data_IF_705330457210
#
_entry.id   IF_705330457210
#
_cell.length_a   1.000
_cell.length_b   1.000
_cell.length_c   1.000
_cell.angle_alpha   90.00
_cell.angle_beta   90.00
_cell.angle_gamma   90.00
#
_symmetry.space_group_name_H-M   'P 1'
#
loop_
_entity.id
_entity.type
_entity.pdbx_description
1 polymer ?
#
# COMPACT_ATOMS: atom_id res chain seq x y z
N UNK A 1 -21.35 -35.64 3.60
CA UNK A 1 -20.57 -36.57 3.14
C UNK A 1 -20.11 -37.50 4.29
N UNK A 2 -20.34 -39.01 3.70
CA UNK A 2 -19.61 -39.54 4.99
C UNK A 2 -18.32 -39.49 4.76
N UNK A 3 -17.83 -40.00 6.12
CA UNK A 3 -16.23 -39.83 6.54
C UNK A 3 -15.27 -41.27 5.60
N UNK A 4 -14.49 -40.78 5.08
CA UNK A 4 -14.16 -41.81 4.62
C UNK A 4 -12.27 -41.99 4.29
N UNK A 5 -11.64 -42.50 4.80
CA UNK A 5 -10.49 -42.84 5.00
C UNK A 5 -9.58 -43.21 3.89
N UNK A 6 -8.64 -42.51 3.75
CA UNK A 6 -7.70 -42.41 2.41
C UNK A 6 -6.91 -43.60 2.90
N UNK A 7 -7.03 -45.22 2.01
CA UNK A 7 -6.46 -46.36 2.15
C UNK A 7 -4.87 -45.88 1.50
N UNK A 8 -4.31 -46.67 2.31
CA UNK A 8 -2.39 -45.87 2.18
C UNK A 8 -2.50 -47.68 1.45
N UNK A 9 -1.43 -47.63 0.59
CA UNK A 9 -0.89 -48.55 -0.07
C UNK A 9 -0.15 -49.69 1.01
N UNK A 10 0.62 -50.54 0.86
CA UNK A 10 1.13 -51.68 1.55
C UNK A 10 2.71 -51.13 1.32
N UNK A 11 2.87 -51.56 2.82
CA UNK A 11 4.41 -51.09 2.82
C UNK A 11 4.51 -49.83 2.53
N UNK A 12 3.87 -48.84 3.02
CA UNK A 12 3.67 -47.06 3.51
C UNK A 12 4.63 -46.80 4.09
N UNK A 13 5.69 -45.69 3.76
CA UNK A 13 6.25 -45.08 5.18
C UNK A 13 5.26 -44.80 6.44
N UNK A 14 6.37 -44.04 6.95
CA UNK A 14 5.16 -43.38 8.21
C UNK A 14 5.03 -42.06 7.78
N UNK A 15 6.32 -41.17 7.13
CA UNK A 15 5.41 -40.15 6.80
C UNK A 15 4.06 -40.26 5.84
N UNK A 16 3.97 -41.21 4.78
CA UNK A 16 2.86 -41.47 3.95
C UNK A 16 1.42 -41.91 4.81
N UNK A 17 2.12 -42.81 6.00
CA UNK A 17 0.65 -42.76 6.53
C UNK A 17 0.05 -41.79 7.32
N UNK A 18 1.03 -40.86 7.96
CA UNK A 18 0.85 -39.47 8.50
C UNK A 18 -0.10 -38.67 7.42
N UNK A 19 0.35 -38.92 6.39
CA UNK A 19 -0.20 -38.07 5.30
C UNK A 19 -1.50 -38.25 4.75
N UNK A 20 -1.61 -39.37 4.82
CA UNK A 20 -3.01 -39.99 4.53
C UNK A 20 -4.24 -39.87 5.43
N UNK A 21 -3.48 -39.98 6.50
CA UNK A 21 -4.13 -39.77 7.86
C UNK A 21 -4.99 -38.10 8.08
N UNK A 22 -3.96 -37.40 7.94
CA UNK A 22 -4.10 -35.71 7.86
C UNK A 22 -5.43 -35.55 6.84
N UNK A 23 -4.62 -36.35 5.26
CA UNK A 23 -5.58 -35.91 4.23
C UNK A 23 -7.23 -36.09 4.33
N UNK A 24 -7.36 -37.52 5.28
CA UNK A 24 -8.55 -37.83 5.33
C UNK A 24 -9.53 -36.90 6.30
N UNK A 25 -9.01 -36.43 7.53
CA UNK A 25 -9.62 -35.19 7.52
C UNK A 25 -9.22 -33.98 7.62
N UNK A 26 -8.73 -33.31 6.84
CA UNK A 26 -7.92 -32.11 6.18
C UNK A 26 -7.46 -32.18 4.90
N UNK A 27 -7.70 -32.04 3.34
CA UNK A 27 -7.36 -32.15 2.28
C UNK A 27 -6.69 -31.41 2.12
N UNK A 28 -5.09 -31.76 2.73
CA UNK A 28 -4.07 -30.65 2.39
C UNK A 28 -3.18 -30.80 1.58
N UNK A 29 -2.67 -32.11 0.80
CA UNK A 29 -2.74 -32.62 0.24
C UNK A 29 -3.54 -32.09 -1.74
N UNK A 30 -4.74 -32.11 -1.49
CA UNK A 30 -5.43 -31.60 -2.43
C UNK A 30 -5.70 -30.02 -2.66
N UNK A 31 -5.55 -29.58 -1.28
CA UNK A 31 -5.55 -28.24 -1.72
C UNK A 31 -4.14 -27.75 -2.03
N UNK A 32 -3.59 -28.39 -1.61
CA UNK A 32 -1.70 -27.85 -2.54
C UNK A 32 -1.96 -28.00 -3.84
N UNK A 33 -2.26 -28.94 -4.40
CA UNK A 33 -2.54 -29.16 -6.01
C UNK A 33 -3.28 -28.44 -6.35
N UNK A 34 -4.73 -27.82 -5.90
CA UNK A 34 -5.42 -26.92 -6.20
C UNK A 34 -4.56 -25.43 -6.59
N UNK A 35 -4.12 -24.99 -5.57
CA UNK A 35 -3.37 -23.71 -5.25
C UNK A 35 -2.16 -23.84 -5.84
N UNK A 36 -1.04 -24.80 -6.42
CA UNK A 36 0.31 -24.87 -6.34
C UNK A 36 -0.11 -25.22 -7.98
N UNK A 37 0.29 -26.64 -7.93
CA UNK A 37 0.58 -27.79 -9.04
C UNK A 37 -0.12 -27.53 -10.12
N UNK A 38 -1.49 -27.34 -9.84
CA UNK A 38 -2.94 -27.10 -11.17
C UNK A 38 -3.42 -25.86 -10.85
N UNK A 39 -2.49 -24.68 -10.29
CA UNK A 39 -2.77 -23.36 -10.60
C UNK A 39 -1.76 -22.72 -11.76
N UNK A 40 -2.64 -22.58 -12.61
CA UNK A 40 -1.53 -22.28 -14.42
C UNK A 40 -1.49 -20.51 -13.99
N UNK A 41 -0.19 -20.28 -14.31
CA UNK A 41 0.26 -18.67 -14.22
C UNK A 41 0.56 -18.31 -15.36
N UNK A 42 0.39 -17.09 -15.98
CA UNK A 42 0.81 -17.39 -17.43
C UNK A 42 2.04 -17.05 -17.52
N UNK A 43 2.49 -18.00 -18.69
CA UNK A 43 4.15 -18.45 -18.98
C UNK A 43 5.16 -17.11 -19.14
N UNK A 44 4.52 -15.49 -19.26
CA UNK A 44 5.40 -14.46 -19.63
C UNK A 44 5.02 -13.46 -18.30
N UNK A 45 5.25 -13.82 -16.66
CA UNK A 45 5.16 -12.97 -15.84
C UNK A 45 6.64 -12.69 -15.78
N UNK A 46 6.94 -11.68 -15.42
CA UNK A 46 8.13 -11.03 -15.73
C UNK A 46 8.78 -10.10 -13.86
N UNK A 47 9.68 -9.96 -13.94
CA UNK A 47 10.36 -9.40 -12.04
C UNK A 47 9.41 -8.65 -11.59
N UNK A 48 8.71 -7.81 -12.10
CA UNK A 48 7.80 -7.18 -11.57
C UNK A 48 6.55 -8.03 -10.96
N UNK A 49 6.39 -9.29 -10.95
CA UNK A 49 5.27 -9.59 -10.19
C UNK A 49 5.72 -10.58 -9.62
N UNK A 50 7.03 -10.24 -9.07
CA UNK A 50 7.18 -10.79 -7.28
C UNK A 50 6.98 -10.12 -6.53
N UNK A 51 6.42 -8.87 -6.15
CA UNK A 51 6.60 -8.19 -5.64
C UNK A 51 5.33 -8.82 -4.40
N UNK A 52 4.03 -9.44 -5.12
CA UNK A 52 3.55 -9.91 -4.07
C UNK A 52 3.25 -10.76 -3.27
N UNK A 53 4.83 -12.11 -3.42
CA UNK A 53 5.18 -12.96 -2.62
C UNK A 53 6.00 -12.31 -1.49
N UNK A 54 6.72 -11.44 -2.06
CA UNK A 54 7.57 -10.65 -1.25
C UNK A 54 6.79 -9.72 -0.19
N UNK A 55 6.07 -9.33 -0.77
CA UNK A 55 5.12 -8.63 0.63
C UNK A 55 4.38 -9.71 1.29
N UNK A 56 3.96 -11.11 1.34
CA UNK A 56 3.83 -12.01 2.17
C UNK A 56 4.99 -12.30 3.16
N UNK A 57 6.07 -12.57 2.61
CA UNK A 57 7.64 -12.81 3.30
C UNK A 57 7.43 -11.62 4.08
N UNK A 58 7.50 -10.17 4.02
CA UNK A 58 7.60 -9.46 4.58
C UNK A 58 6.58 -9.11 6.02
N UNK A 59 5.28 -9.64 5.69
CA UNK A 59 4.60 -9.90 6.85
C UNK A 59 4.50 -10.79 7.78
N UNK A 60 5.23 -11.29 7.32
CA UNK A 60 5.28 -12.92 7.75
C UNK A 60 6.91 -12.26 8.42
N UNK A 61 7.79 -11.85 8.69
CA UNK A 61 9.19 -11.14 8.93
C UNK A 61 8.20 -10.18 10.01
N UNK A 62 7.39 -9.46 9.87
CA UNK A 62 6.93 -8.43 10.65
C UNK A 62 5.92 -8.87 11.86
N UNK A 63 5.19 -10.01 11.84
CA UNK A 63 4.48 -10.98 12.54
C UNK A 63 5.39 -11.45 13.93
N UNK A 64 6.89 -12.23 12.77
CA UNK A 64 7.70 -12.60 13.59
C UNK A 64 8.15 -12.34 15.19
N UNK A 65 8.82 -11.37 14.44
CA UNK A 65 9.71 -10.05 15.21
C UNK A 65 8.59 -9.16 15.92
N UNK A 66 7.63 -8.66 15.80
CA UNK A 66 6.85 -8.41 16.39
C UNK A 66 6.47 -9.15 17.74
N UNK A 67 6.03 -10.08 17.89
CA UNK A 67 6.18 -11.17 18.74
C UNK A 67 7.46 -11.21 19.84
N UNK A 68 8.34 -11.09 19.30
CA UNK A 68 9.26 -11.19 20.07
C UNK A 68 9.66 -10.10 20.90
N UNK A 69 9.14 -9.10 20.07
CA UNK A 69 9.85 -7.31 20.79
C UNK A 69 8.26 -7.15 21.48
N UNK A 70 7.02 -7.87 21.85
CA UNK A 70 6.20 -7.39 22.63
C UNK A 70 6.73 -8.45 23.89
N UNK A 71 7.46 -9.11 23.90
CA UNK A 71 7.75 -10.23 25.02
C UNK A 71 8.42 -9.31 26.13
N UNK A 72 9.57 -8.25 25.51
CA UNK A 72 10.21 -7.33 26.25
C UNK A 72 9.62 -5.56 26.39
N UNK A 73 9.08 -5.84 25.47
CA UNK A 73 8.43 -3.85 25.46
C UNK A 73 7.27 -3.69 26.81
N UNK A 74 7.18 -2.14 26.67
CA UNK A 74 6.42 -1.77 27.68
C UNK A 74 5.60 -1.06 27.36
N UNK A 75 4.25 -0.96 26.88
CA UNK A 75 3.09 0.08 26.44
C UNK A 75 2.67 1.29 27.85
N UNK A 76 4.25 2.02 28.63
CA UNK A 76 3.67 2.74 29.41
C UNK A 76 4.33 3.89 29.56
N UNK A 77 3.77 5.15 28.86
CA UNK A 77 4.72 6.29 28.57
C UNK A 77 5.90 6.64 29.84
N UNK A 78 5.98 6.23 30.60
CA UNK A 78 7.61 6.32 31.25
C UNK A 78 8.23 5.20 31.15
N UNK A 79 7.82 4.07 30.95
CA UNK A 79 8.96 3.10 30.86
C UNK A 79 8.83 2.58 28.70
N UNK A 80 8.35 2.81 28.24
CA UNK A 80 8.43 2.45 26.69
C UNK A 80 9.58 2.68 25.89
N UNK A 81 10.43 3.86 25.91
CA UNK A 81 11.47 3.83 26.06
C UNK A 81 12.78 3.36 26.41
N UNK A 82 12.85 3.16 27.26
CA UNK A 82 13.77 2.43 27.90
C UNK A 82 13.15 1.32 27.60
N UNK A 83 12.17 0.22 27.31
CA UNK A 83 12.22 -0.65 26.93
C UNK A 83 13.05 -0.95 26.08
N UNK A 84 12.59 -0.06 24.86
CA UNK A 84 13.28 -0.19 23.62
C UNK A 84 14.61 -0.72 23.86
N UNK A 85 15.30 0.77 25.03
CA UNK A 85 16.51 0.22 25.34
C UNK A 85 17.09 -1.17 25.22
N UNK A 86 16.42 -1.47 26.15
CA UNK A 86 16.43 -2.50 27.14
C UNK A 86 16.67 -3.82 26.18
N UNK A 87 15.52 -3.44 24.76
CA UNK A 87 15.82 -5.03 23.63
C UNK A 87 16.69 -4.40 23.40
N UNK A 88 17.63 -3.88 23.21
CA UNK A 88 18.59 -3.49 21.76
C UNK A 88 19.93 -3.50 22.51
N UNK A 89 19.79 -3.78 24.08
CA UNK A 89 21.09 -3.74 24.84
C UNK A 89 21.64 -4.52 25.49
N UNK A 90 20.23 -5.46 26.28
CA UNK A 90 20.36 -6.27 27.31
C UNK A 90 20.03 -7.93 27.01
N UNK A 91 18.62 -7.75 25.45
CA UNK A 91 18.06 -9.49 25.69
C UNK A 91 19.03 -9.63 24.18
N UNK A 92 19.76 -10.83 24.45
CA UNK A 92 20.64 -11.68 23.54
C UNK A 92 19.71 -11.33 22.08
N UNK A 93 20.35 -10.94 21.01
CA UNK A 93 19.31 -10.66 19.47
C UNK A 93 18.72 -9.55 19.29
N UNK A 94 18.34 -9.05 20.44
CA UNK A 94 17.22 -7.98 20.74
C UNK A 94 17.47 -6.34 19.91
N UNK A 95 18.53 -6.33 19.67
CA UNK A 95 19.01 -5.50 18.18
C UNK A 95 18.95 -5.65 16.72
N UNK A 96 19.06 -7.60 16.63
CA UNK A 96 18.70 -7.82 15.06
C UNK A 96 17.50 -7.82 14.97
N UNK A 97 16.80 -7.99 15.99
CA UNK A 97 15.30 -8.47 15.53
C UNK A 97 14.24 -7.03 15.97
N UNK A 98 14.89 -5.79 16.48
CA UNK A 98 14.45 -4.76 16.73
C UNK A 98 14.63 -3.66 15.16
N UNK A 99 15.87 -4.61 14.49
CA UNK A 99 16.43 -3.49 13.38
C UNK A 99 15.42 -4.64 12.02
N UNK A 100 15.53 -5.87 12.17
CA UNK A 100 14.43 -6.55 11.35
C UNK A 100 12.99 -5.60 11.56
N UNK A 101 12.41 -5.81 12.45
CA UNK A 101 11.23 -5.09 12.23
C UNK A 101 11.55 -3.90 11.99
N UNK A 102 11.83 -2.53 12.22
CA UNK A 102 12.14 -1.48 11.74
C UNK A 102 12.55 -1.38 9.93
N UNK A 103 13.69 -2.19 9.74
CA UNK A 103 13.58 -2.38 8.28
C UNK A 103 12.77 -2.80 7.40
N UNK A 104 11.71 -3.99 7.81
CA UNK A 104 11.12 -4.71 7.25
C UNK A 104 9.57 -3.72 7.13
N UNK A 105 9.37 -2.63 8.07
CA UNK A 105 8.52 -1.60 7.40
C UNK A 105 9.00 -1.07 6.79
N UNK A 106 9.78 -0.29 5.99
CA UNK A 106 10.39 0.26 5.63
C UNK A 106 10.31 -0.77 4.57
N UNK A 107 10.53 -2.14 4.47
CA UNK A 107 10.98 -2.59 2.99
C UNK A 107 9.75 -3.03 2.67
N UNK A 108 8.75 -3.03 3.67
CA UNK A 108 7.19 -3.13 2.75
C UNK A 108 6.39 -2.70 2.48
N UNK A 109 6.81 -0.86 2.51
CA UNK A 109 6.27 -0.01 1.87
C UNK A 109 6.84 0.10 0.47
N UNK A 110 8.46 0.01 0.33
CA UNK A 110 8.51 -0.67 -1.09
C UNK A 110 8.08 -2.05 -1.72
N UNK A 111 8.37 -2.69 -1.33
CA UNK A 111 7.82 -3.68 -1.78
C UNK A 111 6.00 -3.56 -2.06
N UNK A 112 5.22 -3.08 -1.67
CA UNK A 112 4.19 -2.90 -1.58
C UNK A 112 3.63 -1.41 -3.18
N UNK A 113 4.29 -0.46 -2.74
CA UNK A 113 4.21 0.34 -3.80
C UNK A 113 4.94 -0.14 -5.41
N UNK A 114 5.97 -0.83 -5.42
CA UNK A 114 6.24 -1.47 -6.98
C UNK A 114 5.58 -2.57 -6.68
N UNK A 115 4.54 -3.69 -5.94
CA UNK A 115 3.45 -3.87 -6.34
C UNK A 115 2.05 -3.17 -7.08
N UNK A 116 1.91 -2.02 -6.72
CA UNK A 116 0.75 -1.22 -6.79
C UNK A 116 1.68 -0.43 -8.37
N UNK A 117 2.53 0.08 -8.39
CA UNK A 117 3.13 0.99 -9.84
C UNK A 117 3.18 -0.94 -10.93
N UNK A 118 3.20 -1.51 -10.60
CA UNK A 118 3.09 -2.95 -11.28
C UNK A 118 1.87 -2.77 -11.94
N UNK A 119 1.14 -3.08 -11.08
CA UNK A 119 -1.07 -3.14 -11.09
C UNK A 119 -0.84 -2.06 -12.22
N UNK A 120 -0.60 -0.64 -11.61
CA UNK A 120 -0.77 0.66 -12.88
C UNK A 120 -0.54 0.36 -14.27
N UNK A 121 0.90 -0.10 -14.21
CA UNK A 121 1.53 -0.43 -15.72
C UNK A 121 0.53 -1.49 -16.05
N UNK A 122 0.29 -2.18 -15.94
CA UNK A 122 -0.23 -3.49 -16.80
C UNK A 122 -1.63 -3.72 -16.40
N UNK A 123 -2.25 -2.27 -15.92
CA UNK A 123 -3.73 -2.43 -15.68
C UNK A 123 -4.33 -3.88 -15.26
N UNK A 124 -3.73 -4.01 -13.93
CA UNK A 124 -4.35 -5.33 -13.03
C UNK A 124 -5.21 -5.13 -12.18
N UNK A 125 -5.90 -3.66 -12.28
CA UNK A 125 -7.32 -3.18 -11.27
C UNK A 125 -8.28 -3.69 -12.69
N UNK A 126 -8.23 -3.72 -13.68
CA UNK A 126 -9.32 -3.72 -14.42
C UNK A 126 -10.07 -5.19 -14.61
N UNK A 127 -11.26 -5.51 -15.10
CA UNK A 127 -12.07 -6.60 -15.45
C UNK A 127 -11.32 -7.62 -15.45
N UNK A 128 -11.78 -8.58 -15.01
CA UNK A 128 -12.32 -8.47 -14.24
C UNK A 128 -11.33 -8.65 -12.49
N UNK A 129 -10.64 -7.91 -12.38
CA UNK A 129 -9.70 -8.16 -11.11
C UNK A 129 -9.94 -6.99 -10.12
N UNK A 130 -11.01 -6.16 -10.64
CA UNK A 130 -11.55 -4.72 -9.48
C UNK A 130 -11.56 -5.40 -8.59
N UNK A 131 -12.20 -6.06 -7.84
CA UNK A 131 -12.18 -6.64 -6.29
C UNK A 131 -10.85 -6.93 -5.85
N UNK A 132 -9.82 -7.56 -6.50
CA UNK A 132 -8.57 -7.65 -5.79
C UNK A 132 -8.26 -6.32 -5.99
N UNK A 133 -8.12 -5.44 -6.67
CA UNK A 133 -7.42 -4.22 -6.59
C UNK A 133 -8.28 -3.28 -5.15
N UNK A 134 -9.52 -3.46 -4.71
CA UNK A 134 -9.84 -3.30 -4.35
C UNK A 134 -9.69 -3.54 -2.67
N UNK A 135 -9.40 -4.56 -2.60
CA UNK A 135 -8.43 -4.99 -1.27
C UNK A 135 -6.85 -5.22 -0.94
N UNK A 136 -6.77 -4.86 -2.09
CA UNK A 136 -5.40 -4.10 -2.46
C UNK A 136 -5.32 -2.90 -1.80
N UNK A 137 -6.07 -2.12 -1.82
CA UNK A 137 -5.99 -0.48 -1.51
C UNK A 137 -6.63 -0.77 -0.10
N UNK A 138 -7.18 -1.54 0.47
CA UNK A 138 -8.02 -1.92 1.97
C UNK A 138 -6.41 -2.40 2.65
N UNK A 139 -6.25 -3.14 1.78
CA UNK A 139 -4.49 -3.50 2.54
C UNK A 139 -3.30 -2.43 2.44
N UNK A 140 -2.98 -1.57 1.57
CA UNK A 140 -2.17 -0.50 1.70
C UNK A 140 -3.01 0.45 2.56
N UNK A 141 -4.48 0.95 2.98
CA UNK A 141 -4.58 2.05 3.88
C UNK A 141 -4.31 1.51 5.14
N UNK A 142 -4.99 -0.07 5.57
CA UNK A 142 -4.35 -0.99 7.08
C UNK A 142 -2.95 -0.94 7.34
N UNK A 143 -2.24 -0.91 6.54
CA UNK A 143 -0.45 -0.98 6.16
C UNK A 143 -0.06 0.46 6.96
N UNK A 144 -0.68 1.38 6.19
CA UNK A 144 -0.62 2.75 6.60
C UNK A 144 -0.95 2.89 7.85
N UNK A 145 -2.17 2.64 8.58
CA UNK A 145 -2.70 2.36 9.76
C UNK A 145 -1.39 1.96 11.05
N UNK A 146 -1.26 0.92 10.50
CA UNK A 146 -0.49 -0.08 11.54
C UNK A 146 0.88 0.74 11.51
N UNK A 147 1.33 1.15 10.57
CA UNK A 147 3.14 1.80 10.33
C UNK A 147 2.63 3.09 11.48
N UNK A 148 1.96 3.53 11.57
CA UNK A 148 1.29 4.91 11.91
C UNK A 148 1.31 4.49 13.63
N UNK A 149 0.95 3.48 14.12
CA UNK A 149 0.26 3.14 15.15
C UNK A 149 1.78 2.38 15.58
N UNK A 150 2.44 1.86 15.44
CA UNK A 150 3.93 1.57 15.37
C UNK A 150 5.13 2.09 15.48
N UNK A 151 4.68 3.19 14.94
CA UNK A 151 5.72 4.36 14.59
C UNK A 151 6.05 5.09 16.45
N UNK A 152 4.74 4.97 16.68
CA UNK A 152 4.32 5.54 18.38
C UNK A 152 5.10 4.98 19.14
N UNK A 153 5.15 3.34 19.34
CA UNK A 153 5.67 2.76 20.39
C UNK A 153 7.31 2.46 20.69
N UNK A 154 7.75 3.10 20.40
CA UNK A 154 9.67 3.45 20.74
C UNK A 154 9.42 4.99 21.61
N UNK A 155 8.46 5.48 21.54
CA UNK A 155 8.48 6.55 22.70
C UNK A 155 8.83 7.95 22.99
N UNK A 156 10.09 7.79 21.02
CA UNK A 156 10.83 8.73 20.98
C UNK A 156 10.52 10.41 20.78
N UNK A 157 11.34 11.17 20.63
CA UNK A 157 11.18 12.52 19.80
C UNK A 157 10.55 12.59 18.87
N UNK A 158 10.70 12.05 17.91
CA UNK A 158 9.85 12.01 16.34
C UNK A 158 8.40 11.36 16.64
N UNK A 159 8.59 9.90 17.38
CA UNK A 159 7.71 8.84 17.67
C UNK A 159 5.94 10.40 18.03
N UNK A 160 6.41 10.74 19.12
CA UNK A 160 5.63 11.65 19.99
C UNK A 160 5.04 12.53 19.67
N UNK A 161 6.24 13.56 18.42
CA UNK A 161 5.60 14.66 17.79
C UNK A 161 4.98 14.16 16.04
N UNK A 162 5.53 12.71 15.93
CA UNK A 162 5.07 12.47 14.37
C UNK A 162 3.17 12.41 14.79
N UNK A 163 2.89 11.58 15.91
CA UNK A 163 1.28 11.23 16.46
C UNK A 163 0.56 12.57 17.13
N UNK A 164 1.09 13.75 17.43
CA UNK A 164 0.98 14.63 17.58
C UNK A 164 0.26 15.66 16.76
N UNK A 165 0.99 15.39 15.75
CA UNK A 165 0.59 16.03 14.54
C UNK A 165 -0.42 15.36 13.97
N UNK A 166 -0.16 14.00 13.48
CA UNK A 166 -1.44 13.06 12.71
C UNK A 166 -2.65 13.56 13.37
N UNK A 167 -2.42 13.25 14.82
CA UNK A 167 -3.72 12.88 15.46
C UNK A 167 -4.40 14.76 15.59
N UNK A 168 -4.01 15.63 15.39
CA UNK A 168 -4.56 17.00 15.39
C UNK A 168 -4.83 17.31 14.11
N UNK A 169 -4.38 16.44 13.05
CA UNK A 169 -5.32 16.73 11.37
C UNK A 169 -6.54 16.03 11.79
N UNK A 170 -6.91 15.35 12.74
CA UNK A 170 -8.36 14.86 12.71
C UNK A 170 -9.04 16.25 13.40
N UNK A 171 -8.42 16.69 13.73
CA UNK A 171 -9.46 17.92 14.77
C UNK A 171 -9.60 19.06 13.89
N UNK A 172 -9.63 18.75 12.26
CA UNK A 172 -9.97 19.86 11.19
C UNK A 172 -11.12 19.30 10.94
N UNK A 173 -11.39 18.17 10.82
CA UNK A 173 -12.61 17.36 10.55
C UNK A 173 -13.70 18.07 11.02
N UNK A 174 -14.54 19.31 10.05
CA UNK A 174 -16.26 20.25 10.84
C UNK A 174 -16.79 18.76 11.30
N UNK A 175 -17.36 19.62 12.55
CA UNK A 175 -18.41 18.91 13.43
C UNK A 175 -17.62 17.71 14.70
N UNK A 176 -17.05 16.96 13.75
CA UNK A 176 -16.84 15.75 15.00
C UNK A 176 -15.51 15.66 15.03
N UNK A 177 -14.65 16.27 14.42
CA UNK A 177 -12.80 16.41 14.67
C UNK A 177 -12.37 16.50 15.83
N UNK A 178 -12.99 17.46 16.80
CA UNK A 178 -12.53 17.65 18.12
C UNK A 178 -13.03 16.40 18.67
N UNK A 179 -13.88 16.06 18.83
CA UNK A 179 -14.06 14.77 19.52
C UNK A 179 -13.53 13.51 18.79
N UNK A 180 -13.05 13.40 17.87
CA UNK A 180 -12.89 12.33 16.76
C UNK A 180 -11.34 12.03 17.43
N UNK A 181 -10.48 13.64 17.80
CA UNK A 181 -9.32 13.47 17.99
C UNK A 181 -8.90 13.36 19.48
N UNK A 182 -10.09 13.66 20.44
CA UNK A 182 -9.94 13.27 21.70
C UNK A 182 -10.14 11.61 21.56
N UNK A 183 -11.05 11.26 21.22
CA UNK A 183 -11.43 9.76 21.02
C UNK A 183 -10.21 9.28 20.98
N UNK A 184 -9.35 9.54 19.63
CA UNK A 184 -8.07 8.78 19.20
C UNK A 184 -6.63 8.99 20.44
N UNK A 185 -6.62 10.12 20.93
CA UNK A 185 -5.47 10.40 22.23
C UNK A 185 -5.88 9.56 23.12
N UNK A 186 -7.76 9.53 23.59
CA UNK A 186 -7.50 9.01 24.89
C UNK A 186 -7.99 10.15 26.18
N UNK A 187 -7.34 11.23 25.56
CA UNK A 187 -6.87 11.48 26.58
C UNK A 187 -6.71 13.23 25.95
N UNK A 188 -6.62 14.44 26.49
CA UNK A 188 -6.26 15.91 26.01
C UNK A 188 -5.40 15.93 25.04
N UNK A 189 -4.02 15.06 26.02
CA UNK A 189 -2.45 15.19 25.14
C UNK A 189 -2.27 14.05 24.75
N UNK A 190 -1.71 13.62 23.83
CA UNK A 190 -0.70 12.39 23.73
C UNK A 190 0.00 12.03 24.85
N UNK A 191 -0.20 11.10 25.27
CA UNK A 191 0.36 10.49 26.53
C UNK A 191 -0.23 9.16 26.68
N UNK A 192 0.09 8.29 28.00
CA UNK A 192 0.19 6.74 28.65
C UNK A 192 -1.30 6.17 27.54
N UNK A 193 -2.40 7.04 27.69
CA UNK A 193 -3.54 6.32 27.48
C UNK A 193 -3.85 6.47 25.46
N UNK A 194 -3.05 7.07 24.90
CA UNK A 194 -2.58 7.06 23.49
C UNK A 194 -2.13 6.13 23.12
N UNK A 195 -0.68 5.82 23.88
CA UNK A 195 0.28 5.02 23.70
C UNK A 195 -0.46 3.59 24.08
N UNK A 196 -1.33 3.38 24.65
CA UNK A 196 -2.01 1.94 25.35
C UNK A 196 -3.30 1.76 23.85
N UNK A 197 -3.66 2.29 23.36
CA UNK A 197 -4.58 2.47 22.40
C UNK A 197 -3.81 2.05 20.98
N UNK A 198 -2.81 2.76 20.87
CA UNK A 198 -1.91 2.53 19.95
C UNK A 198 -1.10 1.01 19.82
N UNK A 199 -0.48 0.87 21.13
CA UNK A 199 -0.34 -0.78 21.37
C UNK A 199 -1.37 -1.51 21.22
N UNK A 200 -2.18 -1.52 21.88
CA UNK A 200 -3.55 -2.03 21.08
C UNK A 200 -4.13 -2.71 19.70
N UNK A 201 -4.50 -1.57 18.98
CA UNK A 201 -4.15 -1.44 17.37
C UNK A 201 -2.72 -2.33 16.46
N UNK A 202 -1.73 -1.90 17.05
CA UNK A 202 -0.56 -1.98 16.30
C UNK A 202 -0.42 -4.09 16.36
N UNK A 203 -0.34 -4.08 17.96
CA UNK A 203 -0.23 -5.56 18.16
C UNK A 203 -1.56 -6.62 17.69
N UNK A 204 -2.89 -6.02 17.72
CA UNK A 204 -3.73 -7.12 17.45
C UNK A 204 -4.79 -6.87 16.95
N UNK A 205 -5.53 -5.26 16.59
CA UNK A 205 -6.41 -5.12 15.81
C UNK A 205 -6.22 -5.04 14.09
N UNK A 206 -5.47 -4.52 13.98
CA UNK A 206 -4.79 -3.81 12.94
C UNK A 206 -3.90 -5.58 12.20
N UNK A 207 -3.34 -6.11 12.55
CA UNK A 207 -2.89 -6.91 12.19
C UNK A 207 -3.81 -8.41 11.47
N UNK A 208 -4.64 -8.40 12.74
CA UNK A 208 -6.03 -9.19 12.64
C UNK A 208 -6.59 -8.81 10.88
N UNK A 209 -7.11 -7.91 11.28
CA UNK A 209 -7.68 -7.23 9.79
C UNK A 209 -6.82 -7.56 8.18
N UNK A 210 -5.32 -6.93 8.74
CA UNK A 210 -4.66 -7.32 7.82
C UNK A 210 -4.44 -9.09 7.27
N UNK A 211 -4.42 -9.30 8.06
CA UNK A 211 -4.25 -10.81 7.45
C UNK A 211 -5.65 -11.69 7.14
N UNK A 212 -6.65 -10.97 7.31
CA UNK A 212 -7.76 -11.37 6.80
C UNK A 212 -7.90 -10.77 5.51
N UNK A 213 -7.94 -9.55 4.87
CA UNK A 213 -7.91 -8.54 3.72
C UNK A 213 -6.56 -9.38 2.86
N UNK A 214 -5.68 -10.31 3.71
CA UNK A 214 -4.61 -10.61 2.51
C UNK A 214 -5.18 -12.19 2.23
N UNK A 215 -5.87 -12.62 2.90
CA UNK A 215 -6.22 -14.03 2.80
C UNK A 215 -7.65 -13.69 1.62
N UNK A 216 -8.13 -12.97 2.08
CA UNK A 216 -9.13 -12.32 0.62
C UNK A 216 -8.78 -11.79 -0.82
N UNK A 217 -7.68 -11.38 -0.29
CA UNK A 217 -7.17 -10.71 -1.81
C UNK A 217 -6.29 -11.73 -2.76
N UNK A 218 -5.25 -12.86 -1.75
CA UNK A 218 -4.87 -14.14 -2.41
C UNK A 218 -5.81 -15.05 -3.08
N UNK A 219 -7.08 -14.89 -2.18
CA UNK A 219 -8.37 -15.90 -2.61
C UNK A 219 -9.07 -15.46 -4.18
N UNK A 220 -9.32 -14.07 -4.16
CA UNK A 220 -9.97 -13.30 -5.27
C UNK A 220 -8.79 -13.40 -6.59
N UNK A 221 -7.73 -13.33 -6.08
CA UNK A 221 -6.63 -13.46 -7.12
C UNK A 221 -6.56 -14.98 -7.83
N UNK A 222 -6.87 -16.07 -7.10
CA UNK A 222 -6.80 -17.44 -7.46
C UNK A 222 -7.80 -17.74 -8.15
N UNK A 223 -9.67 -17.15 -8.14
CA UNK A 223 -10.42 -17.84 -8.78
C UNK A 223 -10.39 -16.56 -9.91
N UNK A 224 -9.84 -15.20 -10.29
CA UNK A 224 -9.83 -15.03 -11.41
C UNK A 224 -8.36 -15.00 -12.44
N UNK A 225 -7.58 -15.89 -11.72
CA UNK A 225 -6.49 -15.56 -11.95
C UNK A 225 -5.26 -14.30 -12.29
N UNK A 226 -3.87 -14.38 -11.96
CA UNK A 226 -2.76 -13.10 -12.50
C UNK A 226 -3.04 -12.84 -14.07
N UNK A 227 -3.23 -11.38 -13.66
CA UNK A 227 -2.86 -10.72 -15.27
C UNK A 227 -1.29 -10.93 -15.32
N UNK A 228 -0.85 -10.58 -16.89
CA UNK A 228 0.43 -10.61 -17.63
C UNK A 228 0.61 -9.27 -18.40
N UNK A 229 1.70 -9.36 -18.75
CA UNK A 229 1.89 -8.17 -19.11
C UNK A 229 1.46 -7.22 -20.54
N UNK A 230 0.94 -8.50 -20.66
CA UNK A 230 0.02 -8.19 -22.65
C UNK A 230 -1.29 -7.84 -22.28
N UNK A 231 -1.68 -8.11 -20.67
CA UNK A 231 -2.92 -7.89 -20.56
C UNK A 231 -3.92 -9.08 -20.83
N UNK A 232 -3.82 -10.12 -21.90
CA UNK A 232 -4.13 -11.14 -22.36
C UNK A 232 -5.20 -12.08 -21.28
N UNK A 233 -6.13 -12.34 -21.30
CA UNK A 233 -7.10 -13.08 -20.47
C UNK A 233 -6.60 -14.70 -20.62
N UNK A 234 -5.59 -15.92 -20.34
CA UNK A 234 -5.01 -16.69 -20.66
C UNK A 234 -6.07 -17.96 -20.16
N UNK A 235 -7.13 -17.66 -19.68
CA UNK A 235 -8.38 -18.29 -19.38
C UNK A 235 -8.96 -18.91 -20.47
N UNK A 236 -9.48 -17.90 -21.29
CA UNK A 236 -9.99 -17.72 -22.56
C UNK A 236 -9.29 -18.54 -23.79
N UNK A 237 -8.02 -19.00 -23.26
CA UNK A 237 -7.63 -20.32 -24.79
C UNK A 237 -7.43 -21.58 -24.06
N UNK A 238 -8.02 -22.85 -24.02
CA UNK A 238 -7.66 -23.92 -23.03
C UNK A 238 -7.27 -24.80 -24.09
N UNK A 239 -6.05 -25.48 -24.16
CA UNK A 239 -6.00 -26.91 -24.45
C UNK A 239 -7.14 -28.18 -24.57
N UNK A 240 -6.82 -29.11 -24.66
CA UNK A 240 -7.65 -30.36 -25.18
C UNK A 240 -8.30 -31.09 -23.95
N UNK A 241 -6.85 -30.96 -23.12
CA UNK A 241 -7.18 -31.29 -21.69
C UNK A 241 -7.72 -30.00 -20.66
N UNK A 242 -7.81 -28.98 -21.01
CA UNK A 242 -8.92 -27.92 -19.80
C UNK A 242 -8.09 -26.89 -19.62
N UNK A 243 -6.59 -26.91 -19.99
CA UNK A 243 -5.18 -26.10 -19.57
C UNK A 243 -5.21 -24.77 -19.97
N UNK A 244 -5.20 -23.75 -19.70
CA UNK A 244 -4.41 -22.68 -20.65
C UNK A 244 -3.23 -22.58 -20.96
N UNK A 245 -3.48 -22.61 -22.70
CA UNK A 245 -2.54 -22.75 -23.24
C UNK A 245 -1.21 -21.86 -22.96
N UNK A 246 -1.50 -20.51 -23.15
CA UNK A 246 -0.79 -19.67 -22.46
C UNK A 246 -0.05 -19.86 -21.12
N UNK A 247 -0.60 -20.72 -20.32
CA UNK A 247 -0.08 -20.73 -18.80
C UNK A 247 0.76 -22.17 -18.73
N UNK A 248 1.52 -21.68 -17.58
CA UNK A 248 2.38 -22.85 -17.32
C UNK A 248 1.79 -23.40 -15.76
N UNK A 249 2.05 -24.35 -14.90
CA UNK A 249 1.78 -24.59 -13.47
C UNK A 249 2.65 -23.37 -12.53
N UNK A 250 2.10 -23.01 -11.87
CA UNK A 250 2.45 -22.07 -10.39
C UNK A 250 3.88 -23.02 -10.13
N UNK A 251 3.40 -24.39 -9.13
CA UNK A 251 4.59 -25.12 -8.91
C UNK A 251 4.70 -26.49 -10.01
N UNK A 252 6.29 -26.87 -10.33
CA UNK A 252 7.51 -25.79 -9.47
C UNK A 252 7.87 -24.96 -10.25
N UNK A 253 7.67 -23.85 -11.27
CA UNK A 253 7.99 -23.11 -12.11
C UNK A 253 8.49 -22.05 -11.02
N UNK A 254 7.38 -21.15 -11.27
CA UNK A 254 7.01 -19.76 -10.67
C UNK A 254 7.57 -20.27 -8.70
N UNK A 255 7.19 -20.78 -8.26
CA UNK A 255 7.78 -21.42 -6.91
C UNK A 255 9.80 -20.99 -7.05
N UNK A 256 10.28 -21.64 -7.84
CA UNK A 256 11.65 -21.56 -8.19
C UNK A 256 11.96 -20.45 -8.28
N UNK A 257 11.49 -19.85 -9.25
CA UNK A 257 11.82 -18.49 -9.48
C UNK A 257 11.23 -17.17 -8.09
N UNK A 258 10.19 -17.59 -7.76
CA UNK A 258 9.86 -16.65 -6.60
C UNK A 258 11.27 -16.86 -5.06
N UNK A 259 11.26 -18.02 -4.90
CA UNK A 259 12.73 -18.75 -4.24
C UNK A 259 13.85 -18.26 -4.55
N UNK A 260 14.40 -17.63 -5.61
CA UNK A 260 15.68 -16.84 -6.30
C UNK A 260 15.23 -15.96 -5.95
N UNK A 261 14.70 -14.59 -6.38
CA UNK A 261 14.25 -13.57 -6.17
C UNK A 261 14.47 -13.22 -4.70
N UNK A 262 13.63 -14.20 -3.46
CA UNK A 262 13.20 -14.07 -2.46
C UNK A 262 14.69 -13.94 -2.00
N UNK A 263 15.88 -14.64 -2.08
CA UNK A 263 17.47 -14.85 -1.87
C UNK A 263 17.84 -13.44 -2.20
N UNK A 264 17.68 -13.23 -3.52
CA UNK A 264 17.81 -11.84 -3.91
C UNK A 264 17.35 -10.45 -2.78
N UNK A 265 16.10 -10.57 -2.67
CA UNK A 265 15.59 -9.41 -1.60
C UNK A 265 16.16 -9.79 -0.04
N UNK A 266 16.59 -10.95 0.36
CA UNK A 266 16.76 -11.59 1.84
C UNK A 266 18.32 -10.63 1.44
N UNK A 267 19.17 -10.62 0.82
CA UNK A 267 20.68 -10.30 0.22
C UNK A 267 20.37 -8.55 1.39
N UNK A 268 19.25 -8.50 0.38
CA UNK A 268 19.97 -7.03 0.59
C UNK A 268 18.59 -6.44 2.04
N UNK A 269 17.66 -7.28 2.26
CA UNK A 269 17.67 -6.78 3.50
C UNK A 269 18.41 -6.87 4.63
N UNK A 270 19.23 -8.10 4.86
CA UNK A 270 20.66 -8.55 5.34
C UNK A 270 21.37 -7.40 5.69
N UNK A 271 21.29 -7.16 4.22
CA UNK A 271 22.79 -5.86 4.04
C UNK A 271 22.11 -4.68 4.52
N UNK A 272 21.09 -3.95 4.92
CA UNK A 272 20.24 -2.92 5.71
C UNK A 272 20.68 -3.21 7.18
N UNK A 273 19.73 -4.31 7.17
CA UNK A 273 19.79 -5.11 9.13
C UNK A 273 21.33 -4.82 9.46
N UNK A 274 22.23 -5.53 8.73
CA UNK A 274 23.54 -5.40 9.83
C UNK A 274 24.46 -4.03 8.95
N UNK A 275 24.30 -3.75 8.20
CA UNK A 275 25.41 -2.64 7.88
C UNK A 275 24.54 -1.27 7.71
N UNK A 276 23.94 -0.56 7.84
CA UNK A 276 23.09 0.60 7.64
C UNK A 276 21.42 0.74 7.64
N UNK A 277 21.20 -0.03 9.24
CA UNK A 277 19.79 -0.57 9.74
C UNK A 277 19.17 1.12 9.77
N UNK A 278 19.70 2.54 9.59
CA UNK A 278 19.34 3.77 9.95
C UNK A 278 18.84 3.99 8.25
N UNK A 279 19.26 3.79 7.17
CA UNK A 279 19.44 4.04 6.24
C UNK A 279 19.58 5.62 6.04
N UNK A 280 20.99 6.28 7.21
CA UNK A 280 21.13 8.12 7.14
C UNK A 280 20.04 8.71 7.42
N UNK A 281 19.14 7.98 8.32
CA UNK A 281 18.10 8.74 8.97
C UNK A 281 16.58 8.46 7.89
N UNK A 282 16.57 7.61 7.04
CA UNK A 282 15.10 7.66 6.39
C UNK A 282 14.47 6.33 6.94
N UNK A 283 15.35 5.29 7.87
CA UNK A 283 14.55 4.38 8.34
C UNK A 283 14.42 4.71 9.53
N UNK A 284 15.01 5.36 10.12
CA UNK A 284 15.26 5.42 11.82
C UNK A 284 15.41 6.96 11.64
N UNK A 285 15.02 7.87 12.28
CA UNK A 285 15.82 9.30 12.52
C UNK A 285 16.28 9.22 13.55
N UNK A 286 17.52 10.05 13.82
CA UNK A 286 18.24 10.50 14.87
C UNK A 286 17.50 10.89 16.34
N UNK A 287 16.14 11.55 16.01
CA UNK A 287 15.88 12.45 16.76
C UNK A 287 15.03 11.18 17.36
N UNK A 288 14.67 10.16 16.70
CA UNK A 288 13.92 8.76 17.86
C UNK A 288 14.68 8.29 18.45
N UNK A 289 15.97 8.07 18.57
CA UNK A 289 16.53 7.91 19.57
C UNK A 289 17.18 8.48 20.86
N UNK A 290 16.16 9.78 21.02
CA UNK A 290 16.24 10.58 22.02
C UNK A 290 14.71 10.36 22.76
N UNK A 291 14.44 10.17 24.48
CA UNK A 291 12.96 9.87 24.93
C UNK A 291 12.45 11.36 24.69
N UNK A 292 10.99 11.02 24.19
CA UNK A 292 9.84 11.99 23.90
C UNK A 292 9.98 13.05 25.07
N UNK A 293 10.13 14.31 24.74
CA UNK A 293 10.24 15.20 26.11
C UNK A 293 8.34 16.07 25.52
N UNK A 294 7.74 16.24 25.86
CA UNK A 294 6.44 16.79 25.53
C UNK A 294 6.42 18.46 25.67
N UNK A 295 7.51 19.14 25.94
CA UNK A 295 8.04 20.60 26.41
C UNK A 295 8.79 21.13 25.21
N UNK A 296 9.52 20.17 24.52
CA UNK A 296 10.38 20.85 23.30
C UNK A 296 10.35 19.81 22.05
N UNK A 297 9.42 21.13 21.41
CA UNK A 297 9.58 20.67 20.42
C UNK A 297 10.83 20.44 19.14
N UNK A 298 10.41 19.54 18.58
CA UNK A 298 11.67 19.28 17.80
C UNK A 298 12.01 20.71 16.22
N UNK A 299 13.19 20.99 15.92
CA UNK A 299 12.98 22.18 14.84
C UNK A 299 12.38 21.65 13.93
N UNK A 300 12.02 20.29 13.40
CA UNK A 300 11.77 20.06 12.44
C UNK A 300 10.84 18.98 12.39
N UNK A 301 9.62 18.32 12.18
CA UNK A 301 9.33 17.14 12.46
C UNK A 301 8.51 16.74 10.52
N UNK A 302 8.96 15.42 10.39
CA UNK A 302 8.38 14.68 9.23
C UNK A 302 8.04 13.76 9.51
N UNK A 303 7.16 13.11 8.80
CA UNK A 303 6.23 11.79 8.95
C UNK A 303 7.76 10.88 8.42
N UNK A 304 7.46 9.68 8.66
CA UNK A 304 8.39 8.38 7.87
C UNK A 304 8.62 8.29 6.62
N UNK A 305 9.39 8.40 5.79
CA UNK A 305 9.46 8.79 4.28
C UNK A 305 8.41 7.74 3.34
N UNK A 306 7.68 6.60 3.85
CA UNK A 306 6.71 5.90 2.62
C UNK A 306 5.64 7.06 3.23
N UNK A 307 4.98 7.81 4.18
CA UNK A 307 4.06 8.72 3.83
C UNK A 307 4.26 9.88 3.69
N UNK A 308 5.70 10.80 3.24
CA UNK A 308 6.00 12.13 2.63
C UNK A 308 5.70 11.95 1.38
N UNK A 309 4.87 11.68 0.59
CA UNK A 309 4.32 11.85 -0.75
C UNK A 309 3.31 12.33 -0.41
N UNK A 310 2.61 11.87 0.65
CA UNK A 310 1.06 12.29 0.65
C UNK A 310 0.70 13.88 2.20
N UNK A 311 1.93 13.26 2.51
CA UNK A 311 2.36 14.42 3.59
C UNK A 311 2.41 15.81 3.20
N UNK A 312 3.56 15.49 2.06
CA UNK A 312 3.77 16.56 1.14
C UNK A 312 2.64 17.65 0.05
N UNK A 313 1.80 16.67 0.05
CA UNK A 313 0.43 17.61 -0.25
C UNK A 313 -0.71 17.93 0.45
N UNK A 314 -0.51 17.08 1.76
CA UNK A 314 -1.15 18.01 3.09
C UNK A 314 -0.81 19.33 3.14
N UNK A 315 0.64 19.62 3.18
CA UNK A 315 1.42 20.79 3.55
C UNK A 315 1.57 21.64 2.65
N UNK A 316 1.23 21.12 1.19
CA UNK A 316 1.08 22.03 -0.22
C UNK A 316 -0.03 23.24 0.13
N UNK A 317 -0.87 22.66 1.12
CA UNK A 317 -2.58 22.67 0.59
C UNK A 317 -2.54 24.53 1.52
N UNK A 318 -1.98 25.64 1.56
CA UNK A 318 -1.67 26.74 1.97
C UNK A 318 -3.40 27.68 1.59
N UNK A 319 -3.34 28.47 1.97
CA UNK A 319 -4.36 29.33 1.54
C UNK A 319 -4.62 29.90 0.61
N UNK A 320 -2.84 30.26 -0.15
CA UNK A 320 -2.60 30.95 -1.57
C UNK A 320 -2.68 30.01 -2.28
N UNK A 321 -3.12 28.60 -2.17
CA UNK A 321 -2.96 27.87 -3.11
C UNK A 321 -4.65 27.09 -3.64
N UNK A 322 -5.45 27.55 -2.30
CA UNK A 322 -7.18 26.89 -2.49
C UNK A 322 -7.70 27.55 -3.51
N UNK A 323 -7.35 28.98 -4.24
CA UNK A 323 -7.89 29.09 -5.23
C UNK A 323 -7.50 28.37 -6.61
N UNK A 324 -6.46 28.07 -6.66
CA UNK A 324 -5.66 27.44 -8.05
C UNK A 324 -5.97 25.99 -7.74
N UNK A 325 -6.23 24.97 -6.83
CA UNK A 325 -6.98 24.14 -6.75
C UNK A 325 -8.47 24.03 -6.93
N UNK A 326 -9.59 25.27 -6.34
CA UNK A 326 -10.46 24.92 -6.52
C UNK A 326 -10.80 25.16 -8.49
N UNK A 327 -10.21 26.41 -9.31
CA UNK A 327 -10.16 26.19 -10.53
C UNK A 327 -9.43 24.93 -11.80
N UNK A 328 -8.64 24.23 -10.79
CA UNK A 328 -8.23 22.93 -11.69
C UNK A 328 -9.69 21.91 -11.37
N UNK A 329 -10.25 21.36 -10.24
CA UNK A 329 -11.24 21.07 -9.89
C UNK A 329 -12.44 21.54 -10.51
N UNK A 330 -12.53 22.89 -10.70
CA UNK A 330 -13.69 23.45 -11.51
C UNK A 330 -13.62 22.81 -12.83
N UNK A 331 -12.29 22.98 -13.52
CA UNK A 331 -11.99 22.29 -15.03
C UNK A 331 -12.07 21.45 -14.92
N UNK A 332 -11.77 20.44 -14.28
CA UNK A 332 -12.42 19.07 -14.32
C UNK A 332 -13.64 18.23 -14.11
N UNK A 333 -14.68 18.98 -13.40
CA UNK A 333 -15.99 18.88 -13.66
C UNK A 333 -16.67 20.19 -14.60
N UNK A 334 -16.01 20.86 -15.02
CA UNK A 334 -16.54 21.49 -16.77
C UNK A 334 -16.37 20.27 -17.57
N UNK A 335 -14.96 19.32 -17.78
CA UNK A 335 -14.93 18.77 -18.53
C UNK A 335 -15.93 16.99 -18.88
N UNK A 336 -16.35 17.22 -17.52
CA UNK A 336 -17.47 16.55 -17.10
C UNK A 336 -18.44 16.66 -17.33
N UNK A 337 -18.86 17.76 -17.22
CA UNK A 337 -20.34 18.68 -17.80
C UNK A 337 -20.52 18.35 -19.06
N UNK A 338 -19.28 19.12 -20.02
CA UNK A 338 -19.40 19.07 -21.49
C UNK A 338 -19.56 17.28 -22.24
N UNK A 339 -19.06 16.29 -21.61
CA UNK A 339 -18.79 15.16 -22.20
C UNK A 339 -20.04 14.25 -21.79
N UNK A 340 -21.28 14.38 -20.45
CA UNK A 340 -22.24 13.81 -19.95
C UNK A 340 -23.42 14.60 -20.93
N UNK A 341 -24.21 13.68 -21.46
CA UNK A 341 -25.64 13.86 -22.18
C UNK A 341 -26.56 13.86 -21.45
N UNK A 342 -26.64 13.94 -20.09
CA UNK A 342 -28.10 13.66 -19.07
C UNK A 342 -27.71 15.17 -18.50
N UNK A 343 -28.64 16.06 -18.61
CA UNK A 343 -28.65 17.20 -18.16
C UNK A 343 -28.30 17.54 -16.60
N UNK A 344 -29.11 16.23 -16.00
CA UNK A 344 -28.88 16.33 -14.26
C UNK A 344 -27.60 16.00 -13.85
N UNK A 345 -26.88 15.23 -14.99
CA UNK A 345 -25.32 14.98 -14.91
C UNK A 345 -24.37 16.38 -14.76
N UNK A 346 -24.88 17.46 -16.07
CA UNK A 346 -24.54 19.03 -15.92
C UNK A 346 -24.57 19.61 -14.96
N UNK A 347 -26.23 19.59 -14.28
CA UNK A 347 -26.45 20.22 -13.10
C UNK A 347 -25.73 19.85 -11.59
N UNK A 348 -25.65 18.56 -11.78
CA UNK A 348 -24.73 18.01 -10.67
C UNK A 348 -23.43 18.56 -10.24
N UNK A 349 -22.64 18.56 -11.84
CA UNK A 349 -21.54 19.26 -11.77
C UNK A 349 -20.72 20.16 -11.58
N UNK A 350 -22.12 21.27 -12.24
CA UNK A 350 -21.92 22.85 -11.67
C UNK A 350 -21.88 23.07 -9.96
N UNK A 351 -23.36 21.89 -9.75
CA UNK A 351 -23.56 22.23 -8.26
C UNK A 351 -22.51 21.85 -6.99
N UNK A 352 -21.94 20.85 -7.63
CA UNK A 352 -20.24 20.27 -7.37
C UNK A 352 -19.16 21.40 -7.33
N UNK A 353 -19.06 21.85 -8.07
CA UNK A 353 -18.26 23.11 -8.09
C UNK A 353 -18.76 24.42 -7.52
N UNK A 354 -20.05 24.80 -7.27
CA UNK A 354 -20.49 25.90 -6.35
C UNK A 354 -20.23 25.71 -5.06
N UNK A 355 -20.67 24.24 -4.88
CA UNK A 355 -20.56 23.45 -3.36
C UNK A 355 -18.68 23.95 -3.15
N UNK A 356 -17.89 23.60 -3.46
CA UNK A 356 -16.60 23.46 -3.43
C UNK A 356 -16.17 25.00 -3.22
N UNK A 357 -16.60 25.75 -4.65
CA UNK A 357 -16.48 27.46 -4.10
C UNK A 357 -16.28 27.97 -2.64
N UNK A 358 -18.02 27.82 -2.14
CA UNK A 358 -18.09 27.74 -0.73
C UNK A 358 -17.72 27.32 0.13
N UNK A 359 -17.11 25.65 0.07
CA UNK A 359 -16.12 25.01 0.92
C UNK A 359 -15.05 25.48 1.19
N UNK A 360 -14.24 26.25 -0.12
CA UNK A 360 -12.78 27.02 -0.11
C UNK A 360 -12.91 28.25 0.58
N UNK A 361 -14.28 28.76 0.60
CA UNK A 361 -14.22 30.02 1.09
C UNK A 361 -14.84 30.26 2.46
N UNK A 362 -15.44 29.06 3.27
CA UNK A 362 -16.28 28.89 4.68
C UNK A 362 -14.74 27.88 5.33
N UNK A 363 -14.27 27.31 4.89
CA UNK A 363 -13.47 25.74 5.54
C UNK A 363 -11.58 26.64 5.45
N UNK A 364 -11.16 26.04 6.73
CA UNK A 364 -9.54 26.66 6.37
C UNK A 364 -8.79 25.35 5.73
N UNK A 365 -7.38 26.21 5.01
CA UNK A 365 -6.48 25.30 4.09
C UNK A 365 -6.47 23.84 5.19
N UNK A 366 -6.37 23.97 6.17
CA UNK A 366 -5.82 22.55 7.09
C UNK A 366 -6.82 21.77 6.79
N UNK A 367 -8.12 21.96 6.89
CA UNK A 367 -9.05 21.16 6.76
C UNK A 367 -9.03 20.45 5.08
N UNK A 368 -8.88 21.42 3.95
CA UNK A 368 -8.53 21.18 2.75
C UNK A 368 -6.93 20.18 2.48
N UNK A 369 -5.94 20.53 3.66
CA UNK A 369 -4.82 19.62 3.28
C UNK A 369 -5.35 18.17 3.58
N UNK A 370 -6.09 17.79 4.69
CA UNK A 370 -6.47 16.99 5.39
C UNK A 370 -7.00 16.20 4.15
N UNK A 371 -8.14 16.68 3.14
CA UNK A 371 -9.29 16.23 2.13
C UNK A 371 -7.72 15.64 1.16
N UNK A 372 -7.18 16.62 1.21
CA UNK A 372 -6.17 15.91 -0.54
C UNK A 372 -5.58 15.00 0.22
N UNK A 373 -4.75 15.19 1.18
CA UNK A 373 -3.87 14.04 1.71
C UNK A 373 -4.97 12.46 1.46
N UNK A 374 -5.81 12.51 1.97
CA UNK A 374 -6.65 11.37 2.33
C UNK A 374 -7.28 11.41 1.38
N UNK A 375 -7.99 12.21 0.53
CA UNK A 375 -8.52 11.99 -1.37
C UNK A 375 -7.52 11.41 -2.16
N UNK A 376 -6.11 11.59 -2.03
CA UNK A 376 -4.93 11.17 -2.80
C UNK A 376 -4.99 9.46 -2.40
N UNK A 377 -5.25 8.78 -1.27
CA UNK A 377 -5.21 7.74 -0.98
C UNK A 377 -6.72 7.06 -1.02
N UNK A 378 -7.65 7.33 -1.42
CA UNK A 378 -9.11 7.45 -1.65
C UNK A 378 -8.97 6.66 -3.07
N UNK A 379 -8.76 7.98 -3.92
CA UNK A 379 -8.99 7.79 -5.42
C UNK A 379 -8.77 7.03 -6.03
N UNK A 380 -7.72 6.14 -5.42
CA UNK A 380 -6.84 4.52 -5.82
C UNK A 380 -7.92 3.41 -5.54
N UNK A 381 -8.54 3.60 -5.12
CA UNK A 381 -10.26 2.63 -4.76
C UNK A 381 -11.22 3.01 -6.08
N UNK A 382 -11.27 3.95 -6.51
CA UNK A 382 -11.95 4.49 -8.09
C UNK A 382 -10.97 3.88 -8.87
N UNK A 383 -10.22 3.70 -9.05
CA UNK A 383 -9.11 3.91 -10.45
C UNK A 383 -9.76 2.45 -11.78
N UNK A 384 -10.42 1.18 -11.03
CA UNK A 384 -11.01 0.68 -12.37
C UNK A 384 -11.83 1.02 -12.96
N UNK A 385 -12.83 2.24 -12.61
CA UNK A 385 -13.89 3.04 -13.18
C UNK A 385 -13.34 4.41 -13.75
N UNK A 386 -11.86 4.82 -13.40
CA UNK A 386 -11.64 5.92 -14.20
C UNK A 386 -11.18 5.96 -15.47
N UNK A 387 -10.53 4.25 -15.76
CA UNK A 387 -9.45 3.84 -16.55
C UNK A 387 -10.10 3.53 -17.84
N UNK A 388 -11.04 4.63 -18.84
CA UNK A 388 -11.63 3.65 -20.02
C UNK A 388 -10.40 3.33 -20.83
N UNK A 389 -9.54 3.48 -20.83
CA UNK A 389 -8.86 2.60 -22.02
C UNK A 389 -9.58 1.50 -22.77
N UNK A 390 -9.31 1.38 -24.39
CA UNK A 390 -9.75 -0.30 -24.86
C UNK A 390 -8.92 -1.48 -24.19
N UNK A 391 -7.24 -0.60 -24.13
CA UNK A 391 -6.22 -1.86 -23.77
C UNK A 391 -6.13 -1.88 -22.20
N UNK A 392 -5.74 -2.99 -21.16
CA UNK A 392 -5.05 -3.05 -20.33
C UNK A 392 -3.94 -2.23 -20.11
N UNK A 393 -2.68 -3.06 -20.75
CA UNK A 393 -1.28 -3.20 -20.72
C UNK A 393 -0.77 -1.57 -21.13
N UNK A 394 0.10 -0.80 -20.47
CA UNK A 394 0.60 -0.02 -21.11
C UNK A 394 1.69 -0.39 -22.29
N UNK A 395 2.00 -1.40 -22.57
CA UNK A 395 2.91 -2.12 -24.03
C UNK A 395 1.89 -1.18 -25.29
N UNK A 396 0.32 -1.62 -25.10
CA UNK A 396 -0.65 -1.63 -26.40
C UNK A 396 -0.82 -0.20 -26.36
N UNK A 397 -0.57 0.64 -25.49
CA UNK A 397 -1.39 2.55 -25.16
C UNK A 397 -0.30 3.14 -26.18
N UNK A 398 -0.86 4.26 -26.67
CA UNK A 398 -0.16 5.15 -27.57
C UNK A 398 1.29 6.01 -26.53
N UNK A 399 2.11 6.28 -27.01
CA UNK A 399 3.51 6.38 -26.64
C UNK A 399 3.44 7.51 -25.91
N UNK A 400 2.78 9.00 -25.49
CA UNK A 400 2.40 9.71 -25.02
C UNK A 400 1.79 9.01 -23.77
N UNK A 401 0.87 8.22 -23.54
CA UNK A 401 0.65 7.90 -21.84
C UNK A 401 1.61 6.55 -21.32
N UNK A 402 2.84 6.71 -21.77
CA UNK A 402 4.07 6.00 -21.41
C UNK A 402 4.57 7.10 -20.56
N UNK A 403 4.70 8.42 -21.23
CA UNK A 403 5.01 9.87 -20.66
C UNK A 403 4.05 9.94 -19.81
N UNK A 404 2.88 10.25 -19.71
CA UNK A 404 1.69 10.41 -18.46
C UNK A 404 2.20 9.63 -17.08
N UNK A 405 2.60 8.36 -17.54
CA UNK A 405 3.21 7.21 -16.48
C UNK A 405 4.09 7.82 -15.72
N UNK A 406 5.32 7.53 -16.82
CA UNK A 406 6.36 8.27 -16.40
C UNK A 406 6.42 9.54 -15.34
N UNK A 407 5.60 10.82 -16.04
CA UNK A 407 6.03 11.49 -15.10
C UNK A 407 5.00 11.50 -13.99
N UNK A 408 4.03 10.30 -13.77
CA UNK A 408 3.74 10.42 -12.81
C UNK A 408 4.26 9.29 -11.62
N UNK A 409 5.26 8.56 -11.51
CA UNK A 409 6.26 8.04 -10.62
C UNK A 409 6.84 9.30 -10.64
N UNK A 410 7.84 10.03 -11.28
CA UNK A 410 8.24 11.03 -11.07
C UNK A 410 8.41 11.95 -10.14
N UNK A 411 6.74 12.54 -10.40
CA UNK A 411 6.03 13.53 -9.68
C UNK A 411 5.77 12.46 -7.85
N UNK A 412 5.55 11.18 -8.06
CA UNK A 412 5.39 10.50 -6.92
C UNK A 412 6.70 10.60 -6.13
N UNK A 413 7.52 10.75 -6.32
CA UNK A 413 8.83 10.47 -5.87
C UNK A 413 9.74 11.70 -5.30
N UNK A 414 9.10 13.25 -6.32
CA UNK A 414 9.48 14.14 -6.03
C UNK A 414 8.68 14.82 -4.68
N UNK A 415 7.28 14.63 -5.00
CA UNK A 415 6.52 14.66 -3.25
C UNK A 415 7.05 14.21 -2.42
N UNK A 416 7.69 12.43 -2.52
CA UNK A 416 8.11 11.76 -1.45
C UNK A 416 9.29 12.55 -0.84
N UNK A 417 9.89 13.16 -1.71
CA UNK A 417 11.35 13.98 -1.47
C UNK A 417 11.15 14.91 -0.35
N UNK A 418 10.26 16.14 -1.07
CA UNK A 418 9.21 17.48 -0.75
C UNK A 418 9.13 17.32 0.34
N UNK A 419 8.28 16.04 0.94
CA UNK A 419 7.52 15.81 2.45
C UNK A 419 8.87 15.56 3.82
N UNK A 420 10.13 15.52 3.27
CA UNK A 420 10.57 15.70 4.21
C UNK A 420 11.71 16.56 4.38
N UNK A 421 11.77 17.36 3.59
CA UNK A 421 11.85 19.11 3.49
C UNK A 421 11.99 19.81 4.35
N UNK A 422 12.86 20.29 4.73
CA UNK A 422 11.90 21.74 5.60
C UNK A 422 11.43 22.85 4.58
N UNK A 423 10.13 23.23 5.24
CA UNK A 423 9.37 23.98 4.27
C UNK A 423 10.22 25.32 3.73
N UNK A 424 9.75 25.59 2.66
CA UNK A 424 10.30 26.68 2.17
C UNK A 424 9.32 27.29 0.99
N UNK A 425 9.17 28.64 0.29
CA UNK A 425 8.42 28.83 -0.92
C UNK A 425 8.63 28.22 -1.91
N UNK A 426 9.84 27.92 -2.46
CA UNK A 426 10.02 27.14 -4.05
C UNK A 426 9.84 25.69 -3.30
N UNK A 427 9.91 24.95 -2.60
CA UNK A 427 9.48 23.41 -2.12
C UNK A 427 7.84 23.33 -1.99
N UNK A 428 7.45 24.48 -1.77
CA UNK A 428 5.47 24.73 -1.79
C UNK A 428 5.07 24.74 -2.99
N UNK A 429 5.90 25.95 -3.59
CA UNK A 429 5.44 25.56 -5.23
C UNK A 429 5.21 24.43 -5.81
N UNK A 430 7.03 24.22 -5.88
CA UNK A 430 6.66 22.06 -6.51
C UNK A 430 5.87 21.33 -5.92
N UNK A 431 5.69 21.57 -4.49
CA UNK A 431 4.95 20.75 -4.39
C UNK A 431 3.04 20.95 -4.55
N UNK A 432 2.91 22.06 -4.40
CA UNK A 432 1.76 22.20 -5.48
C UNK A 432 1.48 22.04 -6.81
N UNK A 433 2.38 22.25 -7.80
CA UNK A 433 2.34 21.82 -9.22
C UNK A 433 2.37 20.31 -9.14
N UNK A 434 2.88 19.88 -8.08
CA UNK A 434 2.79 18.07 -8.44
C UNK A 434 1.90 17.49 -7.99
N UNK A 435 0.87 18.54 -6.60
CA UNK A 435 -0.41 18.20 -5.86
C UNK A 435 -1.40 17.93 -7.20
N UNK A 436 -1.23 19.41 -8.03
CA UNK A 436 -2.75 19.03 -8.90
C UNK A 436 -1.99 18.12 -10.15
N UNK A 437 -0.51 17.83 -10.21
CA UNK A 437 -0.46 16.77 -11.61
C UNK A 437 -1.00 15.13 -10.71
N UNK A 438 -0.62 14.79 -9.61
CA UNK A 438 -1.17 13.66 -9.16
C UNK A 438 -2.55 13.69 -9.35
N UNK A 439 -3.77 14.65 -8.43
CA UNK A 439 -4.77 14.66 -8.95
C UNK A 439 -5.33 14.41 -9.97
N UNK A 440 -4.75 15.14 -11.26
CA UNK A 440 -4.93 15.40 -12.44
C UNK A 440 -4.89 13.79 -13.23
N UNK A 441 -3.70 13.16 -12.84
CA UNK A 441 -3.37 11.83 -13.03
C UNK A 441 -5.08 11.12 -12.97
N UNK A 442 -5.36 11.21 -12.14
CA UNK A 442 -6.50 9.96 -11.44
C UNK A 442 -8.10 10.81 -12.04
N UNK A 443 -8.22 12.21 -12.16
CA UNK A 443 -9.15 12.60 -12.05
C UNK A 443 -9.70 12.88 -13.50
N UNK A 444 -8.50 13.02 -14.47
CA UNK A 444 -8.53 13.17 -15.75
C UNK A 444 -8.66 12.20 -16.38
N UNK A 445 -8.23 10.78 -15.93
CA UNK A 445 -8.17 9.57 -16.24
C UNK A 445 -9.34 9.14 -17.82
N UNK A 446 -10.55 9.27 -17.54
CA UNK A 446 -11.63 9.41 -18.16
C UNK A 446 -11.45 9.70 -19.45
N UNK A 447 -10.68 11.13 -19.27
CA UNK A 447 -10.62 11.56 -20.71
C UNK A 447 -9.07 10.75 -20.96
N UNK A 448 -8.20 11.35 -20.83
CA UNK A 448 -6.82 10.93 -21.25
C UNK A 448 -6.22 9.52 -21.54
N UNK A 449 -6.90 8.59 -21.25
CA UNK A 449 -6.90 7.33 -21.38
C UNK A 449 -7.43 6.65 -22.62
N UNK A 450 -8.53 7.50 -23.11
CA UNK A 450 -9.39 7.28 -24.45
C UNK A 450 -8.59 7.85 -25.48
N UNK A 451 -7.35 8.61 -25.46
CA UNK A 451 -6.90 9.71 -26.54
C UNK A 451 -6.36 8.62 -26.94
N UNK A 452 -5.60 8.81 -28.84
CA UNK A 452 -4.44 8.08 -29.44
C UNK A 452 -4.79 6.75 -29.66
N UNK A 453 -3.96 6.34 -30.64
CA UNK A 453 -4.12 5.11 -31.68
C UNK A 453 -3.37 4.24 -31.06
N UNK A 454 -4.44 2.85 -30.07
CA UNK A 454 -4.02 1.80 -29.49
C UNK A 454 -3.57 0.77 -30.72
N UNK A 455 -2.26 -0.01 -29.86
CA UNK A 455 -1.92 -1.22 -30.76
C UNK A 455 -2.82 -2.35 -30.44
N UNK A 456 -2.62 -3.33 -31.30
CA UNK A 456 -3.51 -4.38 -31.03
C UNK A 456 -3.11 -5.60 -30.26
N UNK A 457 -3.96 -5.77 -28.99
CA UNK A 457 -3.34 -6.87 -28.30
C UNK A 457 -3.71 -8.07 -28.77
N UNK A 458 -2.53 -9.00 -28.95
CA UNK A 458 -2.30 -10.15 -29.17
C UNK A 458 -3.24 -11.08 -28.89
N UNK A 459 -3.60 -12.34 -29.74
CA UNK A 459 -4.47 -13.08 -29.25
C UNK A 459 -3.84 -14.32 -28.32
N UNK A 460 -2.12 -14.46 -28.29
CA UNK A 460 -1.58 -14.97 -27.55
C UNK A 460 -0.42 -14.08 -26.45
N UNK A 461 0.14 -14.77 -25.26
CA UNK A 461 1.07 -14.13 -24.70
C UNK A 461 2.30 -13.74 -25.64
N UNK A 462 3.27 -12.92 -25.63
CA UNK A 462 4.26 -12.78 -25.98
C UNK A 462 5.52 -12.58 -25.13
N UNK A 463 6.57 -12.70 -25.33
CA UNK A 463 7.99 -12.87 -24.21
C UNK A 463 8.69 -11.78 -25.10
N UNK A 464 8.18 -10.94 -26.22
CA UNK A 464 9.25 -9.23 -26.67
C UNK A 464 8.86 -8.18 -25.46
N UNK A 465 10.21 -7.98 -25.47
CA UNK A 465 10.32 -6.34 -24.44
C UNK A 465 9.91 -5.26 -25.77
N UNK A 466 8.50 -4.66 -25.11
CA UNK A 466 8.30 -4.03 -25.97
C UNK A 466 8.46 -2.23 -25.58
#
# INVERSE_FOLDING_TARGET
>A
MAFQEKQVPPGASGAQKLMAWVDSRLPVTEAFKRHMSEYYAPKNLNFFYIFGALAIVVLAIQIITGIFLVMNYKPDAAKAFESVEYIMREVPFGWLIRYMHSTGASMFFVVVYMHMFRGLIYGSYRKPRELIWIFGCAIFLCLMGEAFFGYLLPWGQMSYWGAQVIVNLFSAIPFIGPDLSLWLRGDYVVGDATLNRFFAFHVIAIPLVLIGLVAAHILALHEVGSNNPDGVEIKNNLDAQGHPVDGIPFHPYYSVHDVMYLGGFLIIFASIVFFAPEMGGYFLEANNFIPANPFQTPSHIAPVWYFTPFYSMLRATTTNFLLPLWIFLAVILGMFAIKAKDIKIKGACVAIALALAGGFYLLDAKFWGVVIMGGSVVIMFFLPWLDHSPVKSIRYRPAFHKYIYGVFVVTFVILGYLGIQPPSPMFEKISQICTIYYLGFFLAMPFWSTLGTFKPVPSRVTFEAH
#
